data_IF_894199127695
#
_entry.id   IF_894199127695
#
_cell.length_a   1.000
_cell.length_b   1.000
_cell.length_c   1.000
_cell.angle_alpha   90.00
_cell.angle_beta   90.00
_cell.angle_gamma   90.00
#
_symmetry.space_group_name_H-M   'P 1'
#
loop_
_entity.id
_entity.type
_entity.pdbx_description
1 polymer ?
#
# COMPACT_ATOMS: atom_id res chain seq x y z
N UNK A 1 37.31 6.25 41.65
CA UNK A 1 36.55 5.27 42.58
C UNK A 1 35.11 4.81 41.71
N UNK A 2 34.13 3.92 42.31
CA UNK A 2 33.38 3.12 41.96
C UNK A 2 32.62 3.68 40.52
N UNK A 3 33.02 2.59 39.47
CA UNK A 3 31.69 2.72 38.58
C UNK A 3 30.33 2.81 38.88
N UNK A 4 29.24 2.99 38.31
CA UNK A 4 27.98 2.79 38.20
C UNK A 4 27.47 2.72 36.58
N UNK A 5 26.59 1.49 36.34
CA UNK A 5 26.06 1.30 35.10
C UNK A 5 25.09 1.05 35.43
N UNK A 6 23.82 1.51 34.61
CA UNK A 6 22.65 1.08 35.50
C UNK A 6 21.97 0.43 33.96
N UNK A 7 21.83 -1.15 33.64
CA UNK A 7 21.15 -1.81 32.79
C UNK A 7 20.22 -2.49 33.43
N UNK A 8 18.74 -2.30 32.84
CA UNK A 8 17.63 -2.43 33.10
C UNK A 8 16.89 -3.26 32.37
N UNK A 9 16.65 -4.55 32.94
CA UNK A 9 16.24 -5.97 32.35
C UNK A 9 15.14 -6.77 33.02
N UNK A 10 14.14 -6.50 32.55
CA UNK A 10 12.76 -7.14 33.23
C UNK A 10 11.74 -6.57 32.21
N UNK A 11 10.98 -8.20 32.32
CA UNK A 11 10.50 -9.39 32.39
C UNK A 11 9.41 -10.20 31.56
N UNK A 12 9.27 -10.91 30.70
CA UNK A 12 8.58 -12.15 30.14
C UNK A 12 7.62 -12.35 31.14
N UNK A 13 6.35 -12.37 31.43
CA UNK A 13 5.58 -13.14 32.26
C UNK A 13 4.61 -13.78 31.18
N UNK A 14 5.16 -15.20 30.97
CA UNK A 14 4.02 -16.10 30.66
C UNK A 14 3.16 -16.69 31.87
N UNK A 15 1.34 -16.93 31.51
CA UNK A 15 0.45 -17.38 32.30
C UNK A 15 0.46 -18.13 31.53
N UNK A 16 0.44 -19.94 32.16
CA UNK A 16 -0.39 -21.18 31.53
C UNK A 16 -0.75 -21.69 32.80
N UNK A 17 -2.25 -22.20 32.70
CA UNK A 17 -2.53 -22.86 33.63
C UNK A 17 -3.42 -23.63 32.97
N UNK A 18 -3.76 -24.96 32.98
CA UNK A 18 -4.42 -25.80 32.69
C UNK A 18 -5.49 -26.77 33.01
N UNK A 19 -6.81 -27.16 32.36
CA UNK A 19 -7.31 -28.48 32.40
C UNK A 19 -7.56 -29.08 33.37
N UNK A 20 -9.18 -29.22 33.34
CA UNK A 20 -9.34 -30.74 34.27
C UNK A 20 -9.71 -30.60 35.68
N UNK A 21 -10.85 -31.44 37.07
CA UNK A 21 -12.11 -31.45 36.44
C UNK A 21 -12.90 -31.85 37.82
N UNK A 22 -14.36 -31.64 38.02
CA UNK A 22 -15.27 -32.04 37.24
C UNK A 22 -16.71 -32.44 38.75
N UNK A 23 -17.54 -33.14 37.88
CA UNK A 23 -18.52 -33.58 38.61
C UNK A 23 -19.64 -32.80 39.35
N UNK A 24 -20.69 -32.15 38.42
CA UNK A 24 -22.11 -31.33 38.48
C UNK A 24 -23.29 -31.73 39.66
N UNK A 25 -24.71 -31.27 39.08
CA UNK A 25 -25.81 -31.64 38.94
C UNK A 25 -26.86 -30.86 39.26
N UNK A 26 -27.97 -30.99 38.05
CA UNK A 26 -29.00 -30.14 38.36
C UNK A 26 -29.41 -29.35 37.51
N UNK A 27 -30.58 -30.04 36.24
CA UNK A 27 -31.83 -29.80 35.53
C UNK A 27 -31.64 -27.98 35.12
N UNK A 28 -31.88 -27.69 33.85
CA UNK A 28 -32.19 -26.11 33.51
C UNK A 28 -32.62 -26.09 31.99
N UNK A 29 -32.23 -26.97 30.62
CA UNK A 29 -33.19 -26.35 29.44
C UNK A 29 -32.38 -25.13 28.92
N UNK A 30 -31.89 -25.85 27.23
CA UNK A 30 -31.80 -24.81 25.97
C UNK A 30 -31.49 -23.24 26.21
N UNK A 31 -30.05 -23.36 25.77
CA UNK A 31 -29.71 -23.41 24.42
C UNK A 31 -28.16 -23.14 24.39
N UNK A 32 -27.75 -24.13 23.79
CA UNK A 32 -26.70 -23.45 23.03
C UNK A 32 -26.54 -22.91 22.08
N UNK A 33 -25.16 -21.68 21.62
CA UNK A 33 -25.32 -20.91 20.72
C UNK A 33 -23.59 -20.46 21.02
N UNK A 34 -22.81 -21.01 21.22
CA UNK A 34 -21.25 -20.80 21.15
C UNK A 34 -21.00 -19.85 19.85
N UNK A 35 -20.85 -18.44 19.76
CA UNK A 35 -20.45 -17.65 19.02
C UNK A 35 -18.92 -17.77 18.93
N UNK A 36 -18.45 -19.07 17.85
CA UNK A 36 -16.95 -18.89 17.86
C UNK A 36 -17.07 -17.57 16.76
N UNK A 37 -15.16 -17.22 17.01
CA UNK A 37 -14.95 -16.18 15.98
C UNK A 37 -14.70 -16.52 14.62
N UNK A 38 -15.66 -16.13 13.53
CA UNK A 38 -15.85 -16.43 12.09
C UNK A 38 -14.67 -15.90 11.53
N UNK A 39 -13.44 -16.69 11.70
CA UNK A 39 -12.62 -16.16 10.52
C UNK A 39 -12.85 -17.17 9.20
N UNK A 40 -12.92 -16.27 7.86
CA UNK A 40 -12.73 -17.19 6.92
C UNK A 40 -12.42 -17.96 6.62
N UNK A 41 -13.00 -19.54 5.76
CA UNK A 41 -12.34 -20.89 5.49
C UNK A 41 -11.11 -19.88 4.49
N UNK A 42 -10.52 -20.99 4.20
CA UNK A 42 -9.01 -21.10 2.87
C UNK A 42 -10.24 -20.77 1.77
N UNK A 43 -11.38 -21.56 1.49
CA UNK A 43 -12.42 -21.38 0.58
C UNK A 43 -12.83 -20.33 0.42
N UNK A 44 -13.79 -19.46 1.31
CA UNK A 44 -14.15 -18.31 1.34
C UNK A 44 -13.20 -17.09 0.47
N UNK A 45 -12.01 -17.53 0.51
CA UNK A 45 -10.89 -16.82 0.04
C UNK A 45 -10.69 -16.76 -1.38
N UNK A 46 -11.31 -18.06 -1.70
CA UNK A 46 -11.07 -18.46 -3.48
C UNK A 46 -12.07 -18.21 -4.29
N UNK A 47 -13.47 -17.29 -3.63
CA UNK A 47 -14.56 -16.75 -4.61
C UNK A 47 -14.12 -15.66 -5.36
N UNK A 48 -13.26 -14.90 -4.61
CA UNK A 48 -12.63 -13.75 -5.42
C UNK A 48 -11.92 -13.52 -6.48
N UNK A 49 -10.93 -15.26 -6.23
CA UNK A 49 -9.85 -15.72 -7.49
C UNK A 49 -10.65 -15.96 -8.69
N UNK A 50 -12.00 -15.97 -8.65
CA UNK A 50 -13.01 -16.19 -9.59
C UNK A 50 -13.67 -15.82 -10.90
N UNK A 51 -12.76 -14.03 -10.86
CA UNK A 51 -13.60 -13.49 -11.72
C UNK A 51 -12.40 -12.51 -12.79
N UNK A 52 -10.90 -13.45 -12.32
CA UNK A 52 -9.90 -13.15 -13.65
C UNK A 52 -9.47 -14.41 -13.87
N UNK A 53 -9.95 -14.76 -14.77
CA UNK A 53 -8.64 -15.69 -15.59
C UNK A 53 -7.67 -14.86 -16.63
N UNK A 54 -7.16 -14.31 -15.57
CA UNK A 54 -5.98 -13.86 -16.74
C UNK A 54 -5.18 -15.28 -16.95
N UNK A 55 -4.50 -15.43 -18.08
CA UNK A 55 -3.82 -16.59 -18.92
C UNK A 55 -2.41 -16.82 -17.52
N UNK A 56 -2.79 -17.79 -17.15
CA UNK A 56 -1.20 -17.80 -15.88
C UNK A 56 -0.39 -18.25 -16.29
N UNK A 57 0.13 -17.66 -17.12
CA UNK A 57 1.25 -17.70 -17.61
C UNK A 57 2.20 -16.68 -18.19
N UNK A 58 1.41 -15.30 -17.66
CA UNK A 58 1.92 -13.90 -18.13
C UNK A 58 2.10 -13.62 -16.93
N UNK A 59 3.35 -12.79 -17.06
CA UNK A 59 4.02 -11.95 -16.29
C UNK A 59 3.46 -10.65 -16.61
N UNK A 60 2.81 -9.49 -15.45
CA UNK A 60 1.95 -8.60 -16.35
C UNK A 60 2.52 -7.51 -16.08
N UNK A 61 3.55 -7.58 -14.82
CA UNK A 61 4.88 -6.42 -14.46
C UNK A 61 5.81 -6.76 -15.71
N UNK A 62 6.40 -7.64 -15.71
CA UNK A 62 7.38 -7.99 -16.98
C UNK A 62 7.00 -6.94 -18.34
N UNK A 63 5.77 -6.31 -18.82
CA UNK A 63 5.56 -6.37 -19.74
C UNK A 63 5.64 -4.43 -19.53
N UNK A 64 5.39 -3.86 -18.42
CA UNK A 64 5.97 -2.52 -18.25
C UNK A 64 7.71 -2.36 -18.69
N UNK A 65 7.75 -1.36 -19.49
CA UNK A 65 8.93 -1.14 -20.34
C UNK A 65 9.41 -0.22 -19.98
N UNK A 66 9.34 0.35 -18.96
CA UNK A 66 10.25 1.04 -18.02
C UNK A 66 11.87 0.40 -17.78
N UNK A 67 12.75 1.25 -17.91
CA UNK A 67 14.11 0.34 -17.37
C UNK A 67 14.11 0.71 -15.76
N UNK A 68 14.93 -0.72 -15.07
CA UNK A 68 15.72 0.36 -14.18
C UNK A 68 16.46 1.43 -13.90
N UNK A 69 17.06 2.21 -13.05
CA UNK A 69 17.63 3.07 -13.17
C UNK A 69 18.93 2.69 -12.80
N UNK A 70 19.85 3.34 -12.60
CA UNK A 70 21.33 3.55 -12.99
C UNK A 70 21.63 2.57 -10.98
N UNK A 71 20.92 3.04 -10.83
CA UNK A 71 21.06 3.19 -8.69
C UNK A 71 19.87 2.21 -8.17
N UNK A 72 18.66 1.40 -8.79
CA UNK A 72 17.36 1.07 -9.02
C UNK A 72 16.25 1.89 -8.09
N UNK A 73 16.88 3.13 -7.96
CA UNK A 73 15.94 4.33 -7.29
C UNK A 73 15.01 4.82 -7.85
N UNK A 74 13.82 4.74 -7.50
CA UNK A 74 12.50 5.35 -8.19
C UNK A 74 12.65 6.95 -8.37
N UNK A 75 12.37 7.40 -9.46
CA UNK A 75 12.18 8.65 -9.56
C UNK A 75 11.39 9.39 -8.99
N UNK A 76 11.54 10.66 -8.02
CA UNK A 76 11.21 11.43 -7.16
C UNK A 76 11.15 12.89 -7.91
N UNK A 77 10.30 13.92 -7.19
CA UNK A 77 9.98 15.25 -7.42
C UNK A 77 9.98 15.76 -6.26
N UNK A 78 11.24 16.51 -5.80
CA UNK A 78 11.46 16.94 -4.37
C UNK A 78 10.00 18.29 -4.19
N UNK A 79 9.60 17.95 -3.04
CA UNK A 79 8.19 19.37 -2.93
C UNK A 79 8.83 20.03 -1.58
N UNK A 80 8.84 21.66 -1.89
CA UNK A 80 8.28 22.61 -1.17
C UNK A 80 7.58 22.25 0.17
N UNK A 81 8.19 22.20 1.32
CA UNK A 81 7.46 22.02 2.93
C UNK A 81 6.41 21.25 2.78
N UNK A 82 6.97 19.79 2.75
CA UNK A 82 5.30 19.18 2.64
C UNK A 82 4.85 18.48 3.93
N UNK A 83 5.05 19.44 5.35
CA UNK A 83 4.10 19.72 6.83
C UNK A 83 3.24 20.87 6.34
N UNK A 84 1.87 20.79 6.67
CA UNK A 84 1.17 22.21 6.81
C UNK A 84 1.48 22.31 8.08
N UNK A 85 2.19 23.85 8.28
CA UNK A 85 2.25 24.23 9.86
C UNK A 85 1.20 24.36 10.51
N UNK A 86 0.90 23.66 11.51
CA UNK A 86 0.05 22.73 12.39
C UNK A 86 -1.55 24.05 12.99
N UNK A 87 -0.32 25.43 12.96
CA UNK A 87 -1.90 26.60 13.61
C UNK A 87 -2.30 27.21 12.26
N UNK A 88 -1.58 26.84 10.71
CA UNK A 88 -1.99 28.04 9.80
C UNK A 88 -3.93 26.95 9.17
N UNK A 89 -4.34 28.18 9.49
CA UNK A 89 -6.01 27.95 9.18
C UNK A 89 -6.34 27.10 7.31
N UNK A 90 -5.71 27.26 6.68
CA UNK A 90 -5.58 27.34 5.40
C UNK A 90 -5.47 25.94 4.69
N UNK A 91 -5.03 25.08 6.05
CA UNK A 91 -4.76 23.69 6.07
C UNK A 91 -5.48 22.36 7.21
N UNK A 92 -6.12 23.33 8.05
CA UNK A 92 -7.13 22.67 9.12
C UNK A 92 -8.59 22.90 8.82
N UNK A 93 -9.07 21.60 8.52
CA UNK A 93 -10.67 21.96 8.04
C UNK A 93 -11.31 20.61 8.98
N UNK A 94 -12.38 20.58 8.67
CA UNK A 94 -13.45 19.66 8.94
C UNK A 94 -13.53 18.81 7.80
N UNK A 95 -13.90 17.69 7.71
CA UNK A 95 -14.49 16.79 6.34
C UNK A 95 -15.78 17.48 5.50
N UNK A 96 -16.46 18.07 6.38
CA UNK A 96 -17.94 19.13 5.93
C UNK A 96 -17.46 20.49 5.18
N UNK A 97 -16.09 20.99 5.30
CA UNK A 97 -15.68 21.98 5.20
C UNK A 97 -14.38 22.10 4.34
N UNK A 98 -13.68 21.29 4.16
CA UNK A 98 -13.07 20.59 2.80
C UNK A 98 -13.82 20.40 1.63
N UNK A 99 -14.45 19.40 1.76
CA UNK A 99 -15.97 19.08 0.95
C UNK A 99 -16.44 20.38 0.57
N UNK A 100 -16.83 21.22 1.20
CA UNK A 100 -17.59 22.23 0.59
C UNK A 100 -16.91 23.28 -0.46
N UNK A 101 -15.80 23.73 0.41
CA UNK A 101 -14.75 24.25 -0.39
C UNK A 101 -13.85 24.03 -1.25
N UNK A 102 -13.53 23.06 -1.32
CA UNK A 102 -12.16 22.54 -2.44
C UNK A 102 -13.01 21.64 -3.02
N UNK A 103 -14.20 20.53 -3.38
CA UNK A 103 -14.83 19.95 -4.04
C UNK A 103 -15.29 20.01 -5.44
N UNK A 104 -14.95 19.67 -6.26
CA UNK A 104 -15.12 19.68 -8.08
C UNK A 104 -16.29 19.05 -8.06
N UNK A 105 -17.00 19.44 -9.31
CA UNK A 105 -18.56 19.09 -9.66
C UNK A 105 -18.51 17.65 -9.90
N UNK A 106 -16.91 16.83 -10.06
CA UNK A 106 -17.11 15.42 -9.98
C UNK A 106 -16.74 15.11 -8.62
N UNK A 107 -17.20 15.45 -7.49
CA UNK A 107 -16.83 14.74 -6.35
C UNK A 107 -15.08 15.00 -5.72
N UNK A 108 -14.61 14.97 -6.61
CA UNK A 108 -12.78 15.23 -6.03
C UNK A 108 -12.42 16.64 -5.36
N UNK A 109 -11.54 16.17 -4.63
CA UNK A 109 -10.81 17.14 -3.69
C UNK A 109 -9.01 17.33 -4.15
N UNK A 110 -8.61 18.16 -4.94
CA UNK A 110 -6.90 18.26 -5.27
C UNK A 110 -6.55 19.09 -5.06
N UNK A 111 -5.27 19.62 -4.60
CA UNK A 111 -4.14 20.21 -4.41
C UNK A 111 -3.12 19.32 -5.10
N UNK A 112 -2.19 20.60 -5.89
CA UNK A 112 -1.34 20.10 -6.29
C UNK A 112 -0.06 19.95 -5.64
N UNK A 113 1.34 19.26 -5.71
CA UNK A 113 2.35 19.14 -5.19
C UNK A 113 2.71 20.71 -4.69
N UNK A 114 2.76 21.84 -5.22
CA UNK A 114 3.46 23.17 -5.25
C UNK A 114 2.49 23.97 -4.54
N UNK A 115 0.68 23.37 -4.12
CA UNK A 115 0.04 24.25 -3.32
C UNK A 115 -0.27 23.72 -2.03
N UNK A 116 0.81 23.02 -1.57
CA UNK A 116 1.31 22.03 -0.25
C UNK A 116 0.05 20.53 -0.33
N UNK A 117 0.24 19.82 -0.96
CA UNK A 117 -1.05 18.73 -1.22
C UNK A 117 -2.00 17.96 0.16
N UNK A 118 -0.96 18.05 0.94
CA UNK A 118 -1.70 17.58 2.56
C UNK A 118 -2.54 18.76 3.37
N UNK A 119 -3.84 17.97 3.64
CA UNK A 119 -5.00 18.79 5.17
C UNK A 119 -4.81 18.24 6.40
N UNK A 120 -4.67 18.71 7.30
CA UNK A 120 -5.62 18.25 8.59
C UNK A 120 -6.78 18.14 8.42
N UNK A 121 -7.50 16.80 8.49
CA UNK A 121 -8.73 16.79 8.71
C UNK A 121 -9.28 16.10 9.15
N UNK A 122 -10.09 16.92 10.37
CA UNK A 122 -10.99 16.94 11.65
C UNK A 122 -12.16 15.86 11.11
N UNK A 123 -12.56 14.60 11.62
CA UNK A 123 -13.94 13.79 11.41
C UNK A 123 -15.00 14.02 12.01
N UNK A 124 -16.00 14.14 11.04
CA UNK A 124 -17.85 14.47 11.23
C UNK A 124 -18.02 14.93 12.87
N UNK A 125 -17.94 13.69 13.54
CA UNK A 125 -17.56 13.78 15.05
C UNK A 125 -16.96 14.58 16.31
N UNK A 126 -16.07 14.87 15.87
CA UNK A 126 -14.51 15.73 16.41
C UNK A 126 -13.72 14.83 17.27
N UNK A 127 -13.51 14.00 16.83
CA UNK A 127 -12.76 12.91 17.67
C UNK A 127 -11.42 12.59 17.16
N UNK A 128 -11.29 12.73 15.91
CA UNK A 128 -10.08 12.17 15.11
C UNK A 128 -9.60 13.21 14.32
N UNK A 129 -8.09 13.58 14.43
CA UNK A 129 -7.64 13.96 13.12
C UNK A 129 -6.24 13.84 12.32
N UNK A 130 -6.98 14.28 10.83
CA UNK A 130 -5.73 12.71 10.16
C UNK A 130 -5.24 13.47 8.98
N UNK A 131 -3.82 13.17 8.88
CA UNK A 131 -3.16 13.98 7.43
C UNK A 131 -3.59 13.42 6.13
N UNK A 132 -4.19 14.15 5.44
CA UNK A 132 -4.86 13.36 4.37
C UNK A 132 -4.11 13.71 2.80
N UNK A 133 -3.37 13.37 2.38
CA UNK A 133 -3.30 13.57 0.90
C UNK A 133 -3.88 13.65 -0.41
N UNK A 134 -4.38 15.02 -0.77
CA UNK A 134 -5.23 15.02 -1.72
C UNK A 134 -4.61 15.20 -2.90
N UNK A 135 -2.96 14.84 -3.46
CA UNK A 135 -2.75 14.92 -4.72
C UNK A 135 -3.15 13.27 -4.87
N UNK A 136 -2.64 13.22 -6.40
CA UNK A 136 -2.54 11.80 -6.91
C UNK A 136 -1.52 10.69 -7.07
N UNK A 137 -0.64 11.48 -5.78
CA UNK A 137 1.01 10.60 -5.91
C UNK A 137 1.35 10.60 -4.31
N UNK A 138 2.01 9.87 -4.87
CA UNK A 138 2.72 8.99 -3.34
C UNK A 138 3.39 9.94 -2.77
N UNK A 139 3.70 10.19 -1.52
CA UNK A 139 4.72 11.23 -1.06
C UNK A 139 5.63 10.55 0.25
N UNK A 140 6.61 11.21 0.60
CA UNK A 140 7.59 10.43 1.53
C UNK A 140 7.97 11.50 2.13
N UNK A 141 7.39 11.99 3.49
CA UNK A 141 7.30 13.02 4.51
C UNK A 141 8.32 13.74 4.65
N UNK A 142 9.18 12.62 4.95
CA UNK A 142 10.75 12.77 5.65
C UNK A 142 11.81 13.71 4.78
N UNK A 143 11.50 12.49 3.77
CA UNK A 143 12.22 13.01 2.32
C UNK A 143 12.11 14.56 1.49
N UNK A 144 11.03 14.81 1.88
CA UNK A 144 10.23 16.03 1.13
C UNK A 144 9.95 15.55 -0.15
N UNK A 145 9.62 14.33 -0.42
CA UNK A 145 9.92 13.73 -2.40
C UNK A 145 8.56 13.00 -2.84
N UNK A 146 7.98 13.68 -3.43
CA UNK A 146 6.75 12.67 -4.14
C UNK A 146 7.14 11.96 -5.20
N UNK A 147 6.01 10.76 -6.24
CA UNK A 147 6.44 9.95 -6.32
C UNK A 147 5.62 10.19 -7.53
N UNK A 148 5.87 10.44 -9.13
CA UNK A 148 5.01 11.03 -10.09
C UNK A 148 6.16 10.69 -11.24
N UNK A 149 5.17 10.27 -12.21
CA UNK A 149 5.87 10.12 -13.69
C UNK A 149 5.81 11.27 -14.43
N UNK A 150 6.76 11.43 -15.26
CA UNK A 150 7.07 12.90 -16.26
C UNK A 150 5.13 12.71 -16.99
N UNK A 151 5.09 13.71 -17.60
CA UNK A 151 3.38 13.31 -18.48
C UNK A 151 3.63 12.62 -19.76
N UNK A 152 4.77 12.24 -20.42
CA UNK A 152 4.42 11.06 -20.92
C UNK A 152 4.48 9.72 -20.94
N UNK A 153 5.20 9.46 -19.59
CA UNK A 153 5.04 8.28 -19.23
C UNK A 153 3.71 7.98 -18.60
N UNK A 154 2.81 9.00 -18.13
CA UNK A 154 1.58 9.02 -17.27
C UNK A 154 0.29 8.31 -18.49
N UNK A 155 0.95 8.94 -19.71
CA UNK A 155 0.12 8.57 -20.99
C UNK A 155 0.28 7.00 -21.14
N UNK A 156 1.71 6.59 -20.89
CA UNK A 156 1.74 5.03 -21.00
C UNK A 156 1.61 4.31 -20.38
N UNK A 157 1.67 4.66 -18.53
CA UNK A 157 0.91 3.98 -17.40
C UNK A 157 -0.31 3.50 -17.90
N UNK A 158 -1.22 4.87 -18.10
CA UNK A 158 -2.54 4.48 -18.28
C UNK A 158 -3.05 4.03 -19.50
N UNK A 159 -2.37 3.83 -20.63
CA UNK A 159 -2.58 2.77 -21.38
C UNK A 159 -2.38 1.26 -21.13
N UNK A 160 -1.34 0.92 -20.37
CA UNK A 160 -0.73 -0.37 -19.98
C UNK A 160 -2.14 -0.74 -18.93
N UNK A 161 -2.46 -0.13 -18.07
CA UNK A 161 -4.20 -0.32 -17.32
C UNK A 161 -5.29 -0.78 -18.17
N UNK A 162 -5.49 0.47 -19.00
CA UNK A 162 -6.67 -0.14 -19.47
C UNK A 162 -6.75 -1.09 -20.94
N UNK A 163 -5.56 -1.13 -21.30
CA UNK A 163 -5.16 -2.14 -22.40
C UNK A 163 -4.85 -3.79 -21.58
N UNK A 164 -5.19 -4.27 -20.36
CA UNK A 164 -4.32 -5.21 -19.45
C UNK A 164 -5.79 -6.23 -19.83
N UNK A 165 -7.47 -6.31 -20.69
CA UNK A 165 -7.75 -6.70 -20.33
C UNK A 165 -8.27 -6.65 -21.83
N UNK A 166 -8.04 -6.20 -22.95
CA UNK A 166 -8.24 -6.16 -24.31
C UNK A 166 -8.79 -4.74 -24.13
N UNK A 167 -9.89 -4.77 -25.66
CA UNK A 167 -10.81 -3.53 -25.97
C UNK A 167 -12.01 -3.20 -24.75
N UNK A 168 -12.44 -1.92 -24.56
CA UNK A 168 -13.19 -1.31 -23.51
C UNK A 168 -13.70 -0.18 -23.45
N UNK A 169 -14.34 -0.06 -23.13
CA UNK A 169 -14.83 1.66 -22.66
C UNK A 169 -14.58 2.19 -21.18
N UNK A 170 -13.45 3.30 -21.05
CA UNK A 170 -12.76 3.24 -19.74
C UNK A 170 -13.20 4.88 -19.20
N UNK A 171 -12.98 5.26 -18.30
CA UNK A 171 -13.03 6.23 -17.67
C UNK A 171 -11.28 6.81 -18.13
N UNK A 172 -11.49 8.28 -18.93
CA UNK A 172 -10.35 8.56 -19.30
C UNK A 172 -9.31 9.04 -17.84
N UNK A 173 -7.76 9.44 -17.70
CA UNK A 173 -7.04 9.74 -16.54
C UNK A 173 -7.84 11.07 -15.99
N UNK A 174 -8.83 11.83 -16.69
CA UNK A 174 -9.39 13.37 -16.11
C UNK A 174 -10.52 12.38 -15.42
N UNK A 175 -11.32 11.38 -15.35
CA UNK A 175 -12.47 11.20 -15.01
C UNK A 175 -11.57 9.95 -13.89
N UNK A 176 -10.67 9.29 -13.59
CA UNK A 176 -10.09 8.71 -12.57
C UNK A 176 -9.57 9.45 -11.56
N UNK A 177 -9.81 9.04 -9.92
CA UNK A 177 -9.78 9.03 -8.82
C UNK A 177 -8.33 9.50 -8.39
N UNK A 178 -7.74 10.51 -7.29
CA UNK A 178 -6.07 10.60 -7.12
C UNK A 178 -5.80 9.66 -6.58
N UNK A 179 -6.09 8.34 -5.83
CA UNK A 179 -6.29 7.23 -5.64
C UNK A 179 -5.81 5.95 -6.58
N UNK A 180 -6.38 6.14 -7.67
CA UNK A 180 -6.60 5.02 -8.84
C UNK A 180 -5.03 6.00 -9.62
N UNK A 181 -5.05 6.92 -9.97
CA UNK A 181 -3.76 7.70 -10.65
C UNK A 181 -3.00 7.63 -9.72
N UNK A 182 -2.71 7.66 -8.23
CA UNK A 182 -1.67 7.21 -7.25
C UNK A 182 -1.01 6.50 -7.69
N UNK A 183 -1.95 4.89 -7.79
CA UNK A 183 -1.93 3.25 -7.78
C UNK A 183 -0.99 3.19 -9.11
N UNK A 184 -1.95 3.84 -10.36
CA UNK A 184 -1.26 3.78 -11.64
C UNK A 184 0.36 4.19 -11.93
N UNK A 185 0.98 5.35 -11.36
CA UNK A 185 2.07 6.07 -11.09
C UNK A 185 2.61 4.92 -9.74
N UNK A 186 2.45 4.57 -9.06
CA UNK A 186 3.29 4.01 -8.17
C UNK A 186 3.60 2.36 -8.70
N UNK A 187 2.67 2.11 -9.23
CA UNK A 187 3.05 0.54 -9.26
C UNK A 187 3.70 0.77 -11.02
N UNK A 188 3.40 1.56 -11.76
CA UNK A 188 4.27 1.55 -12.77
C UNK A 188 6.05 2.11 -12.67
N UNK A 189 6.18 2.97 -11.52
CA UNK A 189 7.44 3.26 -11.07
C UNK A 189 8.06 2.28 -10.05
N UNK A 190 7.11 0.73 -9.87
CA UNK A 190 8.11 0.29 -8.86
C UNK A 190 7.85 -1.59 -9.60
N UNK A 191 7.32 -1.53 -10.68
CA UNK A 191 7.48 -3.28 -11.35
C UNK A 191 8.91 -2.68 -12.02
N UNK A 192 9.45 -1.97 -12.14
CA UNK A 192 11.32 -2.47 -12.66
C UNK A 192 11.79 -3.31 -11.63
N UNK A 193 11.96 -2.69 -10.57
CA UNK A 193 12.43 -3.16 -9.29
C UNK A 193 12.01 -4.56 -8.54
N UNK A 194 10.54 -5.28 -8.96
CA UNK A 194 10.06 -6.37 -8.54
C UNK A 194 10.61 -6.85 -10.02
N UNK A 195 10.55 -6.88 -10.48
CA UNK A 195 10.68 -7.98 -12.20
C UNK A 195 12.59 -8.27 -11.85
N UNK A 196 13.56 -7.13 -11.57
CA UNK A 196 15.03 -7.55 -11.33
C UNK A 196 15.13 -8.04 -9.80
N UNK A 197 13.96 -8.32 -9.14
CA UNK A 197 14.34 -9.17 -8.23
C UNK A 197 13.92 -10.29 -8.01
N UNK A 198 12.84 -10.48 -9.05
CA UNK A 198 12.54 -11.75 -9.44
C UNK A 198 13.58 -12.38 -10.11
N UNK A 199 14.38 -12.12 -11.29
CA UNK A 199 15.79 -12.28 -12.00
C UNK A 199 16.97 -12.42 -11.16
N UNK A 200 17.01 -11.78 -10.40
CA UNK A 200 18.50 -12.50 -9.11
C UNK A 200 17.66 -13.35 -8.29
N UNK A 201 16.18 -13.70 -7.58
CA UNK A 201 15.77 -14.53 -7.25
C UNK A 201 15.81 -16.15 -7.90
N UNK A 202 15.21 -15.89 -9.43
CA UNK A 202 15.83 -17.37 -10.15
C UNK A 202 17.10 -17.92 -10.25
N UNK A 203 18.17 -16.56 -10.12
CA UNK A 203 19.38 -16.86 -10.12
C UNK A 203 20.16 -17.46 -8.46
N UNK A 204 19.49 -17.57 -7.78
CA UNK A 204 19.64 -17.96 -6.51
C UNK A 204 20.63 -16.73 -5.85
N UNK A 205 20.28 -15.38 -6.02
CA UNK A 205 21.12 -14.30 -6.02
C UNK A 205 20.46 -13.71 -4.29
N UNK A 206 20.91 -13.78 -3.62
CA UNK A 206 20.39 -12.88 -2.10
C UNK A 206 20.96 -11.54 -1.29
N UNK A 207 22.65 -11.28 -2.37
CA UNK A 207 23.42 -10.11 -1.92
C UNK A 207 23.97 -9.86 -3.17
N UNK A 208 24.35 -9.03 -2.97
CA UNK A 208 25.42 -8.34 -3.70
C UNK A 208 24.65 -6.77 -4.00
N UNK A 209 25.47 -5.80 -4.86
CA UNK A 209 24.88 -4.37 -4.68
C UNK A 209 23.44 -4.03 -5.56
N UNK A 210 23.20 -4.76 -6.28
CA UNK A 210 21.67 -4.27 -6.96
C UNK A 210 20.82 -4.62 -5.99
N UNK A 211 20.76 -5.95 -5.41
CA UNK A 211 19.97 -6.11 -4.60
C UNK A 211 19.75 -5.76 -3.30
N UNK A 212 20.75 -5.57 -2.70
CA UNK A 212 20.67 -4.55 -1.59
C UNK A 212 20.15 -2.85 -1.81
N UNK A 213 20.77 -2.52 -3.19
CA UNK A 213 19.89 -0.76 -3.59
C UNK A 213 18.26 -1.12 -3.92
N UNK A 214 17.70 -2.60 -4.60
CA UNK A 214 16.50 -2.63 -4.64
C UNK A 214 15.89 -2.60 -3.09
N UNK A 215 16.11 -3.79 -2.02
CA UNK A 215 15.32 -3.78 -0.62
C UNK A 215 16.13 -2.59 -0.32
N UNK A 216 16.68 -1.55 -0.21
CA UNK A 216 16.83 0.00 0.15
C UNK A 216 15.42 1.08 -0.83
N UNK A 217 15.61 0.49 -2.02
CA UNK A 217 14.02 1.22 -2.48
C UNK A 217 12.99 0.57 -1.74
N UNK A 218 12.67 -0.80 -1.84
CA UNK A 218 11.19 -1.24 -1.00
C UNK A 218 11.37 -1.07 0.70
N UNK A 219 12.54 -0.69 1.48
CA UNK A 219 12.25 0.11 2.81
C UNK A 219 11.94 1.16 2.61
N UNK A 220 12.50 2.14 1.23
CA UNK A 220 11.83 3.58 1.21
C UNK A 220 10.83 3.25 1.20
N UNK A 221 9.84 3.02 0.51
CA UNK A 221 8.86 3.18 -0.28
C UNK A 221 7.52 2.22 0.80
N UNK A 222 8.08 1.17 1.46
CA UNK A 222 7.11 1.03 2.68
C UNK A 222 7.40 1.74 3.57
N UNK A 223 8.18 3.00 3.58
CA UNK A 223 8.29 3.46 4.90
C UNK A 223 6.94 3.81 5.82
N UNK A 224 6.77 4.06 6.84
CA UNK A 224 5.55 4.48 7.37
C UNK A 224 5.09 5.80 7.45
N UNK A 225 6.11 6.92 6.89
CA UNK A 225 6.43 8.30 6.48
C UNK A 225 5.51 8.02 4.91
N UNK A 226 5.72 7.06 4.39
CA UNK A 226 5.31 7.16 2.95
C UNK A 226 3.55 7.28 3.10
N UNK A 227 2.92 8.29 2.70
CA UNK A 227 1.39 8.63 2.50
C UNK A 227 0.84 8.59 0.95
N UNK A 228 0.12 7.74 1.02
CA UNK A 228 -1.19 7.19 -0.35
C UNK A 228 -1.79 8.82 -0.13
N UNK A 229 -2.03 9.06 -1.89
CA UNK A 229 -3.02 9.90 -1.78
C UNK A 229 -4.77 9.42 -0.73
N UNK A 230 -5.80 10.06 -0.53
CA UNK A 230 -6.62 9.93 0.58
C UNK A 230 -7.75 9.16 -0.25
N UNK A 231 -7.92 7.90 -0.03
CA UNK A 231 -9.97 7.34 -0.34
C UNK A 231 -10.40 8.70 -0.40
N UNK A 232 -11.59 9.23 -1.21
CA UNK A 232 -12.64 10.27 -1.31
C UNK A 232 -14.14 9.62 -1.79
N UNK A 233 -13.96 8.66 -2.99
CA UNK A 233 -15.07 7.48 -2.96
C UNK A 233 -15.27 6.65 -2.00
N UNK A 234 -16.58 6.14 -2.46
CA UNK A 234 -17.02 4.73 -1.77
C UNK A 234 -16.33 3.34 -2.64
N UNK A 235 -15.80 4.09 -4.16
CA UNK A 235 -14.82 2.68 -4.78
C UNK A 235 -13.33 3.06 -4.29
N UNK A 236 -13.15 4.44 -4.28
CA UNK A 236 -11.68 4.27 -3.71
C UNK A 236 -11.30 3.15 -2.16
N UNK A 237 -11.83 3.16 -0.93
CA UNK A 237 -12.07 2.68 0.03
C UNK A 237 -11.45 1.27 -0.32
N UNK A 238 -12.22 0.13 -0.92
CA UNK A 238 -11.36 -1.05 -0.73
C UNK A 238 -9.83 -1.04 -1.60
N UNK A 239 -9.88 -0.28 -2.67
CA UNK A 239 -8.80 0.49 -3.11
C UNK A 239 -7.37 0.65 -2.67
N UNK A 240 -7.93 2.02 -1.51
CA UNK A 240 -6.70 1.97 -0.37
C UNK A 240 -6.39 1.06 0.32
N UNK A 241 -7.83 0.02 1.05
CA UNK A 241 -7.37 -0.66 1.98
C UNK A 241 -6.17 -2.27 1.15
N UNK A 242 -6.53 -2.16 -0.43
CA UNK A 242 -5.35 -3.86 -0.85
C UNK A 242 -4.27 -2.96 -1.17
N UNK A 243 -4.14 -1.40 -1.19
CA UNK A 243 -3.10 -1.19 -1.82
C UNK A 243 -2.56 -0.54 -0.61
N UNK A 244 -2.45 -0.42 0.89
CA UNK A 244 -1.91 -1.04 2.24
C UNK A 244 -1.39 -2.27 2.44
N UNK A 245 -1.73 -3.19 1.74
CA UNK A 245 -1.48 -4.23 1.96
C UNK A 245 -0.37 -4.37 1.08
N UNK A 246 -0.05 -3.83 0.03
CA UNK A 246 1.39 -4.06 -1.03
C UNK A 246 2.57 -2.79 -0.27
N UNK A 247 1.60 -1.77 0.33
CA UNK A 247 2.76 -0.69 0.70
C UNK A 247 3.38 -1.14 2.52
N UNK A 248 3.00 -2.31 3.11
CA UNK A 248 3.05 -2.99 4.07
C UNK A 248 4.59 -4.24 3.21
N UNK A 249 4.26 -4.81 2.27
CA UNK A 249 4.90 -5.94 1.95
C UNK A 249 5.96 -5.17 1.49
N UNK A 250 6.36 -3.95 0.36
CA UNK A 250 7.62 -3.22 0.20
C UNK A 250 8.15 -3.23 1.27
N UNK A 251 7.25 -2.70 2.58
CA UNK A 251 8.23 -2.78 3.49
C UNK A 251 8.78 -3.38 4.33
N UNK A 252 8.17 -5.20 4.49
CA UNK A 252 8.51 -6.56 4.95
C UNK A 252 9.83 -6.66 4.32
N UNK A 253 9.76 -6.89 2.69
CA UNK A 253 10.59 -7.02 2.16
C UNK A 253 11.81 -6.65 1.96
N UNK A 254 12.37 -4.92 2.08
CA UNK A 254 13.26 -4.17 2.53
C UNK A 254 13.81 -4.18 3.84
N UNK A 255 13.14 -4.64 4.73
CA UNK A 255 13.77 -4.93 5.78
C UNK A 255 13.69 -6.19 6.26
N UNK A 256 13.32 -7.22 5.51
CA UNK A 256 13.81 -8.70 6.07
C UNK A 256 15.56 -8.87 6.35
N UNK A 257 15.67 -9.49 7.50
CA UNK A 257 16.51 -10.13 8.20
C UNK A 257 17.22 -11.18 7.70
N UNK A 258 18.47 -11.09 6.88
CA UNK A 258 19.28 -11.96 6.61
C UNK A 258 18.89 -13.23 5.43
N UNK A 259 18.14 -12.78 4.21
CA UNK A 259 17.89 -13.14 3.29
C UNK A 259 18.70 -14.62 2.91
N UNK A 260 19.67 -14.50 2.23
CA UNK A 260 20.49 -15.67 2.09
C UNK A 260 20.27 -16.79 3.01
N UNK A 261 20.00 -16.62 4.46
CA UNK A 261 19.99 -17.44 5.88
C UNK A 261 18.64 -17.97 5.34
N UNK A 262 17.47 -17.32 4.92
CA UNK A 262 15.99 -17.43 5.24
C UNK A 262 15.38 -17.26 3.90
N UNK A 263 16.28 -17.89 2.75
CA UNK A 263 15.67 -18.03 1.01
C UNK A 263 14.21 -18.37 0.90
N UNK A 264 13.38 -19.47 1.59
CA UNK A 264 12.27 -19.83 1.29
C UNK A 264 11.31 -19.00 1.69
N UNK A 265 11.49 -18.18 2.84
CA UNK A 265 10.50 -17.31 3.54
C UNK A 265 10.77 -15.83 2.29
N UNK A 266 11.78 -15.09 1.69
CA UNK A 266 12.08 -13.99 1.20
C UNK A 266 11.11 -14.00 -0.34
N UNK A 267 11.63 -15.36 -0.43
CA UNK A 267 10.96 -15.86 -1.91
C UNK A 267 9.40 -15.74 -1.94
N UNK A 268 8.91 -16.24 -0.68
CA UNK A 268 7.61 -16.15 -0.58
C UNK A 268 6.68 -14.89 -0.30
N UNK A 269 7.20 -14.23 0.65
CA UNK A 269 7.09 -12.81 0.35
C UNK A 269 6.91 -11.71 -0.79
N UNK A 270 8.05 -12.09 -1.54
CA UNK A 270 8.69 -11.69 -3.00
C UNK A 270 7.50 -12.11 -4.02
N UNK A 271 6.95 -13.41 -3.92
CA UNK A 271 5.82 -13.82 -4.70
C UNK A 271 4.27 -12.98 -3.88
N UNK A 272 3.87 -12.75 -2.99
CA UNK A 272 2.76 -12.26 -2.29
C UNK A 272 3.00 -10.83 -2.98
N UNK A 273 4.08 -10.31 -2.95
CA UNK A 273 4.49 -8.88 -3.28
C UNK A 273 3.64 -8.73 -5.08
N UNK A 274 4.69 -9.45 -6.12
CA UNK A 274 4.03 -9.45 -7.05
C UNK A 274 3.12 -9.77 -8.09
N UNK A 275 2.39 -11.10 -6.75
CA UNK A 275 0.91 -11.26 -6.42
C UNK A 275 -0.04 -10.37 -6.69
N UNK A 276 0.23 -9.53 -5.12
CA UNK A 276 -0.84 -8.59 -5.08
C UNK A 276 -0.89 -7.25 -5.99
N UNK A 277 0.16 -6.90 -6.25
CA UNK A 277 0.77 -5.98 -7.25
C UNK A 277 0.14 -6.48 -8.96
N UNK A 278 0.29 -7.79 -9.04
CA UNK A 278 -0.19 -7.90 -10.10
C UNK A 278 -2.00 -7.90 -10.67
N UNK A 279 -2.62 -8.85 -9.39
CA UNK A 279 -3.45 -8.17 -9.02
C UNK A 279 -4.57 -6.83 -8.87
N UNK A 280 -3.87 -6.14 -8.23
CA UNK A 280 -3.67 -4.40 -8.61
C UNK A 280 -4.08 -3.49 -10.02
N UNK A 281 -3.14 -4.45 -11.15
CA UNK A 281 -3.68 -3.97 -12.59
C UNK A 281 -4.73 -4.52 -12.61
N UNK A 282 -5.38 -6.07 -12.34
CA UNK A 282 -6.42 -6.19 -12.52
C UNK A 282 -7.83 -5.52 -12.18
N UNK A 283 -7.77 -4.92 -10.26
CA UNK A 283 -8.59 -4.44 -9.88
C UNK A 283 -8.56 -2.71 -10.98
N UNK A 284 -7.44 -1.81 -10.93
CA UNK A 284 -7.90 -0.66 -11.43
C UNK A 284 -8.28 -0.37 -13.03
N UNK A 285 -7.91 -2.00 -14.29
CA UNK A 285 -8.72 -2.04 -15.21
C UNK A 285 -9.96 -2.08 -14.89
N UNK A 286 -10.78 -3.02 -13.89
CA UNK A 286 -11.89 -3.16 -13.83
C UNK A 286 -12.58 -1.87 -13.10
N UNK A 287 -12.03 -1.20 -12.19
CA UNK A 287 -12.58 0.56 -11.72
C UNK A 287 -13.06 0.74 -12.66
N UNK A 288 -11.74 1.26 -13.53
CA UNK A 288 -11.83 2.67 -14.67
C UNK A 288 -13.06 2.02 -15.67
N UNK A 289 -13.20 0.99 -15.81
CA UNK A 289 -14.56 0.39 -17.06
C UNK A 289 -15.73 1.25 -16.43
N UNK A 290 -16.32 1.22 -17.90
CA UNK A 290 -17.59 1.66 -17.31
C UNK A 290 -19.33 0.94 -17.80
#
# INVERSE_FOLDING_TARGET
MKKLMMTLTIGTVLVGCGVNDDDGSGEGNEHNASTEENKPSAEEMADYNGLFQSDSSRDVLAEITLSPSENHQIPTVAIDEPFPEDEAEDYNHSEREIAKEYMDDNGRIYFPLKDHPFRNITSVDGTTTYLANYHDSFIHLLDAEAYVLDDDMIEEAYHFFITYSGDGDYRTWEEASNLERGIMQMIYLTAPNVNELGELLAQDIYAGDDFVQINHTFTNIGSPNMILPTAQTTTDMPLFEDMLKIHVLWGELGQFEQPEENKEAYTALYNDLHLKMTNMVGTINTTLAK
#
